data_IF_886711917352
#
_entry.id   IF_886711917352
#
_cell.length_a   1.000
_cell.length_b   1.000
_cell.length_c   1.000
_cell.angle_alpha   90.00
_cell.angle_beta   90.00
_cell.angle_gamma   90.00
#
_symmetry.space_group_name_H-M   'P 1'
#
loop_
_entity.id
_entity.type
_entity.pdbx_description
1 polymer ?
#
# COMPACT_ATOMS: atom_id res chain seq x y z
N UNK A 1 -26.12 -9.41 4.18
CA UNK A 1 -27.04 -8.60 5.39
C UNK A 1 -25.80 -8.16 6.50
N UNK A 2 -25.72 -7.48 6.89
CA UNK A 2 -25.32 -7.28 8.42
C UNK A 2 -25.02 -8.16 8.84
N UNK A 3 -26.24 -9.27 9.55
CA UNK A 3 -25.82 -10.43 10.02
C UNK A 3 -24.91 -11.32 9.20
N UNK A 4 -25.10 -11.54 7.97
CA UNK A 4 -24.35 -12.48 7.49
C UNK A 4 -22.81 -11.65 7.60
N UNK A 5 -22.56 -10.41 7.76
CA UNK A 5 -21.34 -10.19 7.60
C UNK A 5 -20.60 -10.09 8.74
N UNK A 6 -21.54 -9.67 9.89
CA UNK A 6 -21.39 -10.14 11.69
C UNK A 6 -21.06 -11.63 11.92
N UNK A 7 -21.53 -12.87 10.98
CA UNK A 7 -21.57 -13.86 11.31
C UNK A 7 -19.86 -14.45 10.55
N UNK A 8 -19.90 -13.92 9.57
CA UNK A 8 -18.80 -13.73 8.73
C UNK A 8 -17.18 -13.46 9.30
N UNK A 9 -17.44 -11.89 10.01
CA UNK A 9 -16.61 -11.55 10.83
C UNK A 9 -16.73 -12.92 12.75
N UNK A 10 -17.49 -12.87 13.29
CA UNK A 10 -17.56 -14.24 13.98
C UNK A 10 -17.30 -15.41 14.12
N UNK A 11 -17.27 -16.08 12.37
CA UNK A 11 -16.51 -17.08 12.13
C UNK A 11 -15.29 -16.97 12.01
N UNK A 12 -14.83 -15.71 11.20
CA UNK A 12 -13.65 -15.51 11.62
C UNK A 12 -12.77 -14.80 13.22
N UNK A 13 -14.18 -14.95 13.54
CA UNK A 13 -14.04 -14.02 15.01
C UNK A 13 -12.99 -14.90 16.34
N UNK A 14 -12.10 -14.29 16.24
CA UNK A 14 -10.64 -14.12 16.76
C UNK A 14 -10.91 -12.00 16.56
N UNK A 15 -11.11 -11.81 17.48
CA UNK A 15 -10.26 -10.28 17.78
C UNK A 15 -8.52 -10.28 17.74
N UNK A 16 -8.28 -10.13 16.82
CA UNK A 16 -6.75 -11.15 16.98
C UNK A 16 -6.41 -11.08 17.97
N UNK A 17 -5.70 -11.96 18.87
CA UNK A 17 -4.96 -12.75 19.91
C UNK A 17 -3.75 -11.49 19.44
N UNK A 18 -2.96 -10.98 20.12
CA UNK A 18 -2.18 -10.10 20.51
C UNK A 18 -1.00 -10.49 19.38
N UNK A 19 -0.82 -8.90 17.97
CA UNK A 19 0.73 -9.27 17.73
C UNK A 19 1.24 -10.62 17.46
N UNK A 20 0.79 -11.39 16.90
CA UNK A 20 1.99 -12.57 16.74
C UNK A 20 3.28 -12.19 15.79
N UNK A 21 3.99 -12.18 16.39
CA UNK A 21 5.79 -12.25 16.04
C UNK A 21 5.88 -13.09 14.81
N UNK A 22 5.28 -12.63 13.86
CA UNK A 22 5.20 -13.63 12.40
C UNK A 22 6.60 -12.89 11.15
N UNK A 23 7.43 -13.59 11.22
CA UNK A 23 8.40 -13.09 10.22
C UNK A 23 8.17 -12.75 8.67
N UNK A 24 8.38 -11.57 8.90
CA UNK A 24 8.06 -10.46 7.28
C UNK A 24 8.96 -10.60 6.30
N UNK A 25 9.62 -11.49 6.39
CA UNK A 25 10.05 -12.21 4.87
C UNK A 25 9.25 -12.54 4.12
N UNK A 26 8.29 -12.00 3.30
CA UNK A 26 7.37 -12.65 2.54
C UNK A 26 7.67 -14.12 1.95
N UNK A 27 7.16 -15.17 2.36
CA UNK A 27 6.95 -16.16 1.53
C UNK A 27 5.86 -16.42 0.37
N UNK A 28 5.78 -15.33 -0.39
CA UNK A 28 4.86 -15.88 -1.32
C UNK A 28 4.70 -17.19 -2.06
N UNK A 29 3.57 -18.04 -1.96
CA UNK A 29 3.47 -19.08 -2.92
C UNK A 29 3.17 -19.12 -4.75
N UNK A 30 2.22 -17.79 -4.81
CA UNK A 30 2.62 -17.26 -6.47
C UNK A 30 3.44 -16.27 -7.04
N UNK A 31 3.03 -15.88 -8.38
CA UNK A 31 4.27 -14.55 -8.40
C UNK A 31 4.74 -13.64 -7.88
N UNK A 32 5.40 -13.23 -7.99
CA UNK A 32 6.48 -12.05 -7.44
C UNK A 32 6.14 -10.99 -8.69
N UNK A 33 5.84 -9.45 -7.94
CA UNK A 33 5.71 -8.17 -9.14
C UNK A 33 6.41 -7.40 -8.39
N UNK A 34 7.54 -6.49 -8.86
CA UNK A 34 8.39 -5.49 -8.01
C UNK A 34 9.20 -4.74 -8.47
N UNK A 35 9.84 -3.51 -7.98
CA UNK A 35 10.39 -2.66 -8.38
C UNK A 35 9.35 -1.73 -10.26
N UNK A 36 8.09 -1.32 -9.90
CA UNK A 36 7.14 -1.27 -11.30
C UNK A 36 6.66 -0.07 -10.64
N UNK A 37 7.00 0.89 -11.81
CA UNK A 37 5.96 2.58 -11.76
C UNK A 37 5.20 2.50 -12.73
N UNK A 38 4.03 2.54 -12.23
CA UNK A 38 2.89 2.26 -13.55
C UNK A 38 1.76 3.90 -13.30
N UNK A 39 1.86 4.42 -14.54
CA UNK A 39 1.35 6.04 -14.69
C UNK A 39 0.24 5.59 -16.08
N UNK A 40 -1.24 6.25 -15.24
CA UNK A 40 -2.24 6.15 -16.45
C UNK A 40 -3.74 5.48 -15.78
N UNK A 41 -4.35 5.60 -16.43
CA UNK A 41 -5.90 5.16 -16.54
C UNK A 41 -5.88 3.61 -16.63
N UNK A 42 -7.11 2.91 -15.66
CA UNK A 42 -7.40 1.99 -16.27
C UNK A 42 -8.61 1.80 -15.46
N UNK A 43 -9.36 0.84 -16.62
CA UNK A 43 -10.65 1.35 -16.39
C UNK A 43 -11.31 -0.56 -16.59
N UNK A 44 -12.35 -0.97 -15.87
CA UNK A 44 -12.70 -2.08 -16.08
C UNK A 44 -14.01 -2.07 -15.97
N UNK A 45 -15.56 -2.72 -17.03
CA UNK A 45 -16.90 -2.53 -16.80
C UNK A 45 -17.07 -3.79 -17.06
N UNK A 46 -16.31 -5.26 -17.43
CA UNK A 46 -16.76 -6.08 -17.60
C UNK A 46 -16.33 -7.09 -16.49
N UNK A 47 -15.31 -7.12 -16.18
CA UNK A 47 -14.59 -7.72 -15.16
C UNK A 47 -14.81 -6.97 -13.53
N UNK A 48 -14.67 -8.19 -12.45
CA UNK A 48 -14.88 -7.95 -11.21
C UNK A 48 -13.14 -6.48 -10.24
N UNK A 49 -12.54 -6.60 -11.17
CA UNK A 49 -11.32 -5.93 -10.73
C UNK A 49 -10.60 -4.95 -11.94
N UNK A 50 -10.11 -4.05 -10.84
CA UNK A 50 -9.50 -3.03 -11.81
C UNK A 50 -7.83 -2.49 -10.48
N UNK A 51 -6.95 -2.74 -11.38
CA UNK A 51 -6.05 -2.40 -10.15
C UNK A 51 -4.60 -1.30 -11.09
N UNK A 52 -3.93 -0.78 -10.69
CA UNK A 52 -2.72 -0.20 -11.27
C UNK A 52 -1.35 -0.84 -11.35
N UNK A 53 -1.38 -2.28 -10.65
CA UNK A 53 -0.28 -2.98 -10.77
C UNK A 53 -0.84 -4.64 -11.23
N UNK A 54 -1.52 -4.76 -10.17
CA UNK A 54 -2.06 -6.53 -10.01
C UNK A 54 -3.17 -6.72 -10.12
N UNK A 55 -4.48 -6.90 -11.04
CA UNK A 55 -5.58 -7.02 -10.69
C UNK A 55 -6.10 -7.99 -9.60
N UNK A 56 -5.50 -9.33 -9.24
CA UNK A 56 -5.28 -10.16 -8.42
C UNK A 56 -4.12 -10.66 -8.26
N UNK A 57 -3.87 -10.45 -6.62
CA UNK A 57 -3.28 -10.92 -5.74
C UNK A 57 -3.24 -11.95 -4.92
N UNK A 58 -2.18 -12.98 -5.49
CA UNK A 58 -2.41 -14.26 -4.73
C UNK A 58 -0.23 -14.81 -4.23
N UNK A 59 0.16 -13.61 -4.78
CA UNK A 59 1.64 -14.05 -4.27
C UNK A 59 2.28 -12.55 -3.22
N UNK A 60 3.17 -11.71 -3.91
CA UNK A 60 3.92 -10.49 -3.60
C UNK A 60 3.88 -9.31 -4.59
N UNK A 61 3.44 -8.18 -4.10
CA UNK A 61 3.70 -7.66 -4.58
C UNK A 61 4.89 -6.32 -3.86
N UNK A 62 5.71 -5.57 -4.17
CA UNK A 62 6.81 -4.56 -3.71
C UNK A 62 7.67 -4.15 -4.67
N UNK A 63 7.70 -2.56 -3.58
CA UNK A 63 8.47 -1.64 -4.01
C UNK A 63 7.78 -1.18 -5.89
N UNK A 64 6.69 -1.43 -5.85
CA UNK A 64 5.95 -0.76 -6.99
C UNK A 64 4.91 1.13 -6.21
N UNK A 65 4.57 1.59 -7.52
CA UNK A 65 4.24 2.72 -7.74
C UNK A 65 3.23 2.51 -8.27
N UNK A 66 1.85 3.20 -8.25
CA UNK A 66 1.02 3.67 -9.30
C UNK A 66 0.58 5.23 -8.79
N UNK A 67 0.66 5.72 -10.15
CA UNK A 67 -0.67 7.75 -10.19
C UNK A 67 -1.16 7.47 -11.55
N UNK A 68 -1.98 7.73 -10.89
CA UNK A 68 -3.51 8.26 -12.23
C UNK A 68 -4.74 7.70 -11.58
N UNK A 69 -5.94 7.15 -12.32
CA UNK A 69 -6.99 7.03 -12.33
C UNK A 69 -7.50 5.23 -12.51
N UNK A 70 -8.05 4.95 -11.84
CA UNK A 70 -8.75 3.38 -11.80
C UNK A 70 -10.42 3.82 -11.62
N UNK A 71 -10.78 3.02 -12.36
CA UNK A 71 -12.36 3.02 -12.72
C UNK A 71 -13.15 1.25 -12.70
N UNK A 72 -13.66 0.60 -11.50
CA UNK A 72 -13.77 -0.81 -12.07
C UNK A 72 -15.45 -0.48 -11.82
N UNK A 73 -16.73 -0.75 -12.56
CA UNK A 73 -18.09 -0.67 -12.84
C UNK A 73 -18.48 -1.74 -13.40
N UNK A 74 -18.24 -2.99 -13.24
CA UNK A 74 -19.07 -3.70 -14.26
C UNK A 74 -20.18 -4.06 -13.60
N UNK A 75 -21.39 -5.04 -14.37
CA UNK A 75 -22.57 -5.77 -13.99
C UNK A 75 -22.61 -6.88 -13.03
N UNK A 76 -21.54 -6.26 -11.31
CA UNK A 76 -21.28 -7.20 -10.79
C UNK A 76 -20.71 -6.91 -9.57
N UNK A 77 -19.84 -7.68 -8.61
CA UNK A 77 -18.69 -7.16 -7.19
C UNK A 77 -17.73 -5.98 -8.25
N UNK A 78 -17.16 -5.14 -7.78
CA UNK A 78 -16.74 -4.24 -7.88
C UNK A 78 -15.36 -4.11 -7.03
N UNK A 79 -13.90 -4.36 -7.70
CA UNK A 79 -12.48 -4.37 -6.50
C UNK A 79 -11.67 -3.40 -7.26
N UNK A 80 -11.45 -2.46 -6.71
CA UNK A 80 -10.40 -1.41 -7.19
C UNK A 80 -9.04 -1.00 -6.31
N UNK A 81 -8.29 -0.86 -6.53
CA UNK A 81 -6.85 -0.32 -5.90
C UNK A 81 -5.92 0.10 -6.71
N UNK A 82 -5.17 1.22 -6.01
CA UNK A 82 -3.63 1.62 -6.82
C UNK A 82 -2.83 0.81 -7.10
N UNK A 83 -2.84 0.02 -5.99
CA UNK A 83 -1.70 -1.36 -6.53
C UNK A 83 -2.22 -2.74 -6.67
N UNK A 84 -3.58 -3.13 -5.92
CA UNK A 84 -3.96 -4.18 -6.38
C UNK A 84 -5.49 -3.90 -6.35
N UNK A 85 -6.17 -4.71 -6.79
CA UNK A 85 -8.15 -4.60 -6.10
C UNK A 85 -8.18 -6.13 -5.85
N UNK A 86 -7.40 -7.26 -5.31
CA UNK A 86 -7.80 -7.81 -4.59
C UNK A 86 -6.37 -9.01 -4.33
N UNK A 87 -6.50 -8.86 -2.93
CA UNK A 87 -6.14 -9.65 -2.00
C UNK A 87 -6.24 -10.90 -1.63
N UNK A 88 -6.00 -12.11 -2.19
CA UNK A 88 -6.48 -13.60 -2.42
C UNK A 88 -5.75 -14.09 -1.13
N UNK A 89 -5.00 -15.17 -1.23
CA UNK A 89 -4.38 -16.42 0.21
C UNK A 89 -3.17 -15.91 0.20
N UNK A 90 -2.57 -16.04 1.13
CA UNK A 90 -1.08 -15.85 1.38
C UNK A 90 -0.72 -14.70 0.82
N UNK A 91 -1.02 -13.73 0.44
CA UNK A 91 -0.32 -12.39 -0.03
C UNK A 91 0.06 -11.36 0.45
N UNK A 92 1.24 -10.72 -0.24
CA UNK A 92 1.64 -9.34 0.36
C UNK A 92 1.69 -8.15 -0.46
N UNK A 93 1.50 -7.54 0.24
CA UNK A 93 1.59 -5.81 -0.48
C UNK A 93 2.73 -5.28 0.53
N UNK A 94 3.79 -5.01 -0.04
CA UNK A 94 5.17 -4.32 0.58
C UNK A 94 5.83 -3.27 -0.53
N UNK A 95 5.78 -1.97 0.84
CA UNK A 95 6.71 -0.98 0.32
C UNK A 95 5.98 -0.09 -0.69
N UNK A 96 4.77 -0.28 -1.33
CA UNK A 96 4.22 0.23 -2.31
C UNK A 96 3.74 1.82 -2.13
N UNK A 97 3.38 2.30 -2.69
CA UNK A 97 2.64 4.02 -2.98
C UNK A 97 1.87 4.01 -3.54
N UNK A 98 0.77 4.53 -3.65
CA UNK A 98 -0.31 4.90 -5.01
C UNK A 98 -1.14 6.84 -4.78
N UNK A 99 -0.89 7.12 -6.09
CA UNK A 99 -1.32 8.46 -5.84
C UNK A 99 -2.60 8.29 -7.08
N UNK A 100 -4.05 8.89 -6.99
CA UNK A 100 -5.04 8.69 -7.93
C UNK A 100 -6.49 9.06 -7.58
N UNK A 101 -7.62 9.17 -8.39
CA UNK A 101 -8.76 8.89 -8.00
C UNK A 101 -9.02 7.45 -8.65
N UNK A 102 -9.08 6.44 -7.26
CA UNK A 102 -10.21 5.39 -7.75
C UNK A 102 -10.96 4.82 -6.96
N UNK A 103 -11.89 4.67 -7.97
CA UNK A 103 -13.30 3.99 -8.05
C UNK A 103 -14.02 2.69 -8.30
N UNK A 104 -15.11 2.17 -7.58
CA UNK A 104 -15.81 1.20 -7.69
C UNK A 104 -16.86 1.11 -7.31
N UNK A 105 -18.24 0.83 -8.18
CA UNK A 105 -19.05 1.38 -8.67
C UNK A 105 -19.99 0.13 -9.42
N UNK A 106 -19.71 -1.13 -9.06
CA UNK A 106 -20.53 -2.33 -9.20
C UNK A 106 -21.96 -2.18 -8.99
N UNK A 107 -22.99 -2.78 -10.05
CA UNK A 107 -24.42 -3.17 -9.35
C UNK A 107 -24.31 -3.72 -7.94
N UNK A 108 -23.73 -4.56 -7.61
CA UNK A 108 -23.15 -5.83 -6.44
C UNK A 108 -22.57 -4.85 -5.42
N UNK A 109 -21.57 -5.41 -4.50
CA UNK A 109 -20.72 -5.46 -3.60
C UNK A 109 -19.48 -4.67 -4.34
N UNK A 110 -19.36 -3.14 -3.77
CA UNK A 110 -18.06 -2.79 -4.75
C UNK A 110 -17.21 -2.00 -3.23
N UNK A 111 -15.80 -2.71 -3.59
CA UNK A 111 -14.82 -2.05 -2.88
C UNK A 111 -13.97 -1.50 -3.26
N UNK A 112 -13.63 -0.45 -2.50
CA UNK A 112 -12.09 0.86 -3.01
C UNK A 112 -10.98 0.84 -1.64
N UNK A 113 -10.33 0.78 -2.21
CA UNK A 113 -8.61 1.10 -1.16
C UNK A 113 -7.53 2.11 -2.34
N UNK A 114 -7.06 3.17 -1.23
CA UNK A 114 -5.86 3.51 -2.03
C UNK A 114 -4.81 2.36 -2.73
N UNK A 115 -4.44 1.57 -1.99
CA UNK A 115 -3.48 0.29 -2.11
C UNK A 115 -4.28 -1.00 -2.84
N UNK A 116 -5.02 -1.43 -1.91
CA UNK A 116 -5.77 -2.89 -2.36
C UNK A 116 -7.34 -2.55 -1.98
N UNK A 117 -8.10 -3.05 -3.39
CA UNK A 117 -9.65 -3.03 -3.00
C UNK A 117 -10.56 -3.71 -2.07
N UNK A 118 -10.09 -5.14 -2.60
CA UNK A 118 -10.85 -5.88 -1.08
C UNK A 118 -9.93 -6.98 -0.64
N UNK A 119 -9.71 -7.54 0.27
CA UNK A 119 -8.75 -8.75 1.14
C UNK A 119 -10.31 -9.59 1.01
N UNK A 120 -10.16 -10.82 0.24
CA UNK A 120 -10.40 -12.09 0.51
C UNK A 120 -10.41 -13.28 1.45
N UNK A 121 -9.14 -13.23 1.93
CA UNK A 121 -8.77 -14.37 3.32
C UNK A 121 -7.86 -13.26 4.31
N UNK A 122 -8.72 -13.38 5.12
CA UNK A 122 -8.42 -12.36 6.52
C UNK A 122 -7.67 -13.40 7.37
N UNK A 123 -6.70 -14.64 6.98
CA UNK A 123 -6.35 -15.49 7.82
C UNK A 123 -4.59 -15.44 7.26
N UNK A 124 -4.57 -14.94 6.47
CA UNK A 124 -3.39 -14.75 5.42
C UNK A 124 -2.76 -14.21 4.96
N UNK A 125 -1.14 -13.53 4.73
CA UNK A 125 -0.54 -12.18 4.22
C UNK A 125 -0.67 -10.88 4.86
N UNK A 126 -0.43 -9.60 4.35
CA UNK A 126 -0.46 -8.70 4.85
C UNK A 126 -0.04 -7.39 4.06
N UNK A 127 -0.33 -6.07 4.16
CA UNK A 127 -0.34 -5.10 3.78
C UNK A 127 0.72 -4.07 4.76
N UNK A 128 2.17 -3.77 4.43
CA UNK A 128 2.72 -3.09 5.31
C UNK A 128 3.62 -2.22 4.55
N UNK A 129 4.17 -1.24 5.29
CA UNK A 129 4.47 -0.08 4.94
C UNK A 129 4.08 0.06 3.36
N UNK A 130 2.73 0.74 3.26
CA UNK A 130 2.31 1.80 2.30
C UNK A 130 1.38 2.62 2.40
N UNK A 131 2.05 3.40 1.53
CA UNK A 131 1.71 4.75 1.16
C UNK A 131 0.62 5.30 0.12
N UNK A 132 -0.55 6.34 0.41
CA UNK A 132 -1.56 6.56 -0.37
C UNK A 132 -1.10 8.41 -0.39
N UNK A 133 -1.07 8.90 -1.76
CA UNK A 133 -0.58 10.22 -1.71
C UNK A 133 -1.55 11.06 -1.12
N UNK A 134 -1.04 12.66 -1.00
CA UNK A 134 -1.97 13.44 -1.24
C UNK A 134 -2.96 13.58 -2.08
N UNK A 135 -3.53 14.53 -1.94
CA UNK A 135 -4.77 14.50 -3.38
C UNK A 135 -5.40 13.23 -4.11
N UNK A 136 -4.97 12.11 -3.55
CA UNK A 136 -5.76 10.92 -4.04
C UNK A 136 -7.08 10.93 -3.14
N UNK A 137 -8.29 10.27 -4.23
CA UNK A 137 -9.78 10.42 -3.92
C UNK A 137 -9.88 8.87 -4.23
N UNK A 138 -10.44 8.55 -3.34
CA UNK A 138 -10.96 6.96 -3.08
C UNK A 138 -12.63 6.65 -3.11
N UNK A 139 -13.05 6.27 -3.62
CA UNK A 139 -14.66 5.70 -3.79
C UNK A 139 -15.12 4.50 -3.82
N UNK A 140 -16.40 4.49 -3.13
CA UNK A 140 -17.18 3.04 -3.89
C UNK A 140 -18.28 2.98 -3.91
N UNK A 141 -19.33 2.07 -3.84
CA UNK A 141 -20.56 1.76 -3.45
C UNK A 141 -21.02 0.60 -2.61
N UNK A 142 -19.83 0.82 -1.89
CA UNK A 142 -19.84 -0.29 -0.37
C UNK A 142 -19.05 0.12 0.68
N UNK A 143 -17.52 -0.52 0.21
CA UNK A 143 -16.81 -0.23 1.70
C UNK A 143 -15.63 0.47 1.10
N UNK A 144 -15.13 1.49 1.80
CA UNK A 144 -14.17 2.72 1.34
C UNK A 144 -12.44 2.79 2.11
N UNK A 145 -11.90 2.27 2.04
CA UNK A 145 -10.71 2.57 2.72
C UNK A 145 -9.47 3.40 2.26
N UNK A 146 -8.82 4.36 3.47
CA UNK A 146 -7.73 5.03 2.68
C UNK A 146 -6.45 4.09 2.03
N UNK A 147 -6.27 3.20 2.76
CA UNK A 147 -5.70 1.69 2.24
C UNK A 147 -5.91 0.51 2.00
N UNK A 148 -7.02 -0.03 1.95
CA UNK A 148 -7.55 -0.90 2.46
C UNK A 148 -9.17 -1.42 2.09
N UNK A 149 -9.85 -1.21 1.10
CA UNK A 149 -11.58 -1.06 0.82
C UNK A 149 -12.26 -1.90 2.16
N UNK A 150 -12.10 -2.73 1.76
CA UNK A 150 -12.82 -4.11 2.59
C UNK A 150 -12.05 -5.20 3.43
N UNK A 151 -12.28 -5.86 4.35
CA UNK A 151 -11.78 -6.79 5.13
C UNK A 151 -10.24 -6.42 5.26
N UNK A 152 -9.82 -6.81 6.04
CA UNK A 152 -8.58 -6.44 6.12
C UNK A 152 -7.80 -7.12 7.45
N UNK A 153 -6.81 -7.80 7.87
CA UNK A 153 -6.40 -8.55 9.21
C UNK A 153 -5.19 -8.25 9.39
N UNK A 154 -4.65 -7.59 8.53
CA UNK A 154 -2.96 -7.42 8.74
C UNK A 154 -2.27 -6.41 7.91
N UNK A 155 -3.19 -4.86 8.23
CA UNK A 155 -2.47 -3.55 7.68
C UNK A 155 -1.25 -2.82 8.81
N UNK A 156 0.21 -2.91 8.42
CA UNK A 156 1.06 -2.73 9.40
C UNK A 156 1.79 -1.47 8.81
N UNK A 157 2.18 -0.28 9.60
CA UNK A 157 2.98 0.65 8.90
C UNK A 157 2.52 2.18 7.62
N UNK A 158 1.26 1.62 7.48
CA UNK A 158 0.72 2.17 5.93
C UNK A 158 0.11 3.41 6.01
N UNK A 159 0.42 4.45 5.54
CA UNK A 159 -0.43 5.58 5.40
C UNK A 159 -0.79 6.09 4.39
N UNK A 160 -2.46 6.56 5.33
CA UNK A 160 -3.27 7.53 3.67
C UNK A 160 -3.36 8.88 4.19
N UNK A 161 -2.77 9.32 3.13
CA UNK A 161 -2.88 11.11 2.67
C UNK A 161 -3.87 11.42 1.89
N UNK A 162 -4.76 10.73 1.54
CA UNK A 162 -5.84 10.67 0.57
C UNK A 162 -6.58 11.84 0.97
N UNK A 163 -7.07 12.73 0.42
CA UNK A 163 -8.09 13.78 0.16
C UNK A 163 -9.18 13.52 0.40
N UNK A 164 -10.03 11.98 0.10
CA UNK A 164 -11.50 12.05 0.17
C UNK A 164 -11.38 10.15 -0.01
N UNK A 165 -11.88 9.93 0.91
CA UNK A 165 -12.57 8.47 1.45
C UNK A 165 -13.76 8.29 1.72
N UNK A 166 -14.39 8.09 0.65
CA UNK A 166 -15.94 8.24 0.62
C UNK A 166 -16.76 7.04 -0.16
N UNK A 167 -18.00 6.79 0.61
CA UNK A 167 -18.76 6.17 -0.05
C UNK A 167 -20.43 6.29 -0.81
N UNK A 168 -20.88 6.08 -1.99
CA UNK A 168 -22.01 6.96 -2.38
C UNK A 168 -21.91 8.80 -2.41
N UNK A 169 -20.42 9.47 -1.93
CA UNK A 169 -20.97 10.89 -1.77
C UNK A 169 -20.97 11.40 -0.77
N UNK A 170 -21.31 9.98 0.69
CA UNK A 170 -22.09 10.04 1.95
C UNK A 170 -20.70 9.90 2.81
N UNK A 171 -20.67 9.70 4.16
CA UNK A 171 -20.34 9.56 5.44
C UNK A 171 -21.19 8.27 6.25
N UNK A 172 -20.91 7.14 6.04
CA UNK A 172 -21.17 6.28 6.07
C UNK A 172 -21.84 6.23 7.51
N UNK A 173 -23.70 6.37 8.40
CA UNK A 173 -24.10 5.62 9.52
C UNK A 173 -24.62 5.12 9.10
N UNK A 174 -25.20 4.85 8.09
CA UNK A 174 -26.31 3.38 7.25
C UNK A 174 -26.13 1.80 7.29
N UNK A 175 -27.14 1.21 7.53
CA UNK A 175 -27.17 0.24 7.58
C UNK A 175 -26.53 -0.48 5.94
N UNK A 176 -25.10 -0.51 5.88
CA UNK A 176 -25.08 -1.14 4.30
C UNK A 176 -23.78 -1.16 3.98
N UNK A 177 -22.64 -0.10 4.75
CA UNK A 177 -21.66 0.43 3.77
C UNK A 177 -20.67 1.10 4.88
N UNK A 178 -19.37 1.30 4.79
CA UNK A 178 -18.40 1.46 5.56
C UNK A 178 -17.45 2.46 5.17
N UNK A 179 -16.88 3.18 6.22
CA UNK A 179 -15.40 4.20 5.74
C UNK A 179 -14.55 4.03 6.88
N UNK A 180 -13.25 3.66 6.47
CA UNK A 180 -12.32 4.08 7.15
C UNK A 180 -10.72 4.60 6.46
N UNK A 181 -10.25 5.23 7.49
CA UNK A 181 -9.00 6.15 6.82
C UNK A 181 -7.90 4.97 6.71
N UNK A 182 -7.56 3.62 6.95
CA UNK A 182 -6.98 2.76 6.80
C UNK A 182 -7.61 1.27 5.62
N UNK A 183 -8.54 0.93 6.40
CA UNK A 183 -9.57 -0.27 6.14
C UNK A 183 -11.01 0.23 6.44
N UNK A 184 -11.57 0.57 5.08
CA UNK A 184 -12.81 0.44 4.64
C UNK A 184 -14.15 -0.27 6.10
N UNK A 185 -13.70 -2.10 5.90
CA UNK A 185 -15.12 -2.62 7.07
C UNK A 185 -14.16 -3.28 7.28
N UNK A 186 -14.13 -3.71 8.51
CA UNK A 186 -13.85 -5.12 9.52
C UNK A 186 -12.40 -5.59 9.32
N UNK A 187 -11.89 -5.29 10.37
CA UNK A 187 -9.83 -5.38 10.09
C UNK A 187 -9.46 -4.74 11.14
N UNK A 188 -7.92 -5.49 10.86
CA UNK A 188 -7.09 -4.40 12.07
C UNK A 188 -6.10 -3.40 11.20
N UNK A 189 -5.78 -2.69 11.79
CA UNK A 189 -4.61 -1.54 11.73
C UNK A 189 -3.51 -0.95 12.34
N UNK A 190 -2.35 -1.48 12.86
CA UNK A 190 -1.46 -1.24 13.59
C UNK A 190 -0.33 -0.54 13.25
N UNK A 191 -0.28 0.79 14.36
CA UNK A 191 0.73 1.92 13.57
C UNK A 191 0.91 2.25 12.37
N UNK A 192 -0.65 2.66 12.05
CA UNK A 192 -1.65 3.30 10.59
C UNK A 192 -1.93 5.01 10.67
N UNK A 193 -1.51 5.59 10.05
CA UNK A 193 -1.53 7.24 9.85
C UNK A 193 -2.88 7.48 9.28
N UNK A 194 -3.64 7.78 8.98
CA UNK A 194 -4.32 8.89 7.82
C UNK A 194 -4.56 10.26 8.45
N UNK A 195 -4.73 10.91 7.13
CA UNK A 195 -5.45 12.33 7.05
C UNK A 195 -6.78 12.37 7.40
N UNK A 196 -6.47 13.07 8.62
CA UNK A 196 -8.33 13.30 9.07
C UNK A 196 -8.04 15.34 9.71
N UNK A 197 -9.03 16.48 8.48
CA UNK A 197 -8.61 17.34 8.74
C UNK A 197 -10.03 17.66 9.91
N UNK A 198 -9.71 18.48 11.11
CA UNK A 198 -10.74 18.90 11.57
C UNK A 198 -12.16 19.63 10.82
N UNK A 199 -13.20 18.73 10.81
CA UNK A 199 -14.47 18.97 10.41
C UNK A 199 -14.72 18.91 9.42
N UNK A 200 -13.70 18.02 8.35
CA UNK A 200 -13.62 17.31 7.15
C UNK A 200 -15.26 16.23 7.14
N UNK A 201 -15.66 16.55 6.22
CA UNK A 201 -17.23 15.50 5.98
C UNK A 201 -16.61 14.20 4.49
N UNK A 202 -15.31 14.49 4.04
CA UNK A 202 -14.87 13.25 3.37
C UNK A 202 -13.71 12.13 3.58
N UNK A 203 -13.19 12.67 5.14
CA UNK A 203 -11.86 12.15 5.79
C UNK A 203 -12.43 11.51 6.86
N UNK A 204 -12.25 9.72 6.41
CA UNK A 204 -12.90 8.91 8.17
C UNK A 204 -12.56 9.25 9.30
N UNK A 205 -13.25 9.51 10.36
CA UNK A 205 -13.12 9.88 11.74
C UNK A 205 -12.49 8.56 12.46
N UNK A 206 -12.21 7.28 11.59
CA UNK A 206 -12.42 6.05 12.49
C UNK A 206 -11.16 5.06 11.68
N UNK A 207 -10.10 4.37 12.35
CA UNK A 207 -9.20 3.65 11.31
C UNK A 207 -10.04 2.49 10.73
N UNK A 208 -10.90 1.82 10.73
CA UNK A 208 -11.52 1.01 10.79
C UNK A 208 -13.02 0.66 10.85
N UNK A 209 -13.93 0.88 9.19
CA UNK A 209 -14.59 1.24 9.21
C UNK A 209 -15.64 -0.05 9.72
N UNK A 210 -16.54 0.03 10.69
CA UNK A 210 -17.92 -1.06 10.91
C UNK A 210 -17.62 -1.40 12.41
N UNK A 211 -16.18 -0.83 13.52
CA UNK A 211 -15.59 -0.91 14.35
C UNK A 211 -15.41 -0.02 14.89
N UNK A 212 -15.91 1.20 14.82
CA UNK A 212 -15.34 2.50 15.44
C UNK A 212 -13.70 2.59 16.42
N UNK A 213 -13.05 1.78 15.84
CA UNK A 213 -11.85 1.78 16.15
C UNK A 213 -10.80 3.34 15.78
N UNK A 214 -11.32 4.18 17.43
CA UNK A 214 -10.53 5.53 17.34
C UNK A 214 -8.89 5.40 17.74
N UNK A 215 -8.29 3.98 17.37
CA UNK A 215 -6.88 4.18 18.27
C UNK A 215 -5.92 4.40 17.25
N UNK A 216 -6.11 3.83 16.01
CA UNK A 216 -5.45 4.65 15.18
C UNK A 216 -4.90 5.72 14.79
N UNK A 217 -4.09 6.55 14.47
CA UNK A 217 -3.42 7.71 14.50
C UNK A 217 -3.65 8.65 13.18
N UNK A 218 -4.97 9.12 13.80
CA UNK A 218 -5.33 10.86 12.95
C UNK A 218 -4.07 11.59 13.34
N UNK A 219 -4.14 11.87 12.01
CA UNK A 219 -2.54 13.30 11.66
C UNK A 219 -3.23 14.62 10.76
N UNK A 220 -2.45 15.32 10.50
CA UNK A 220 -2.65 16.49 9.61
C UNK A 220 -1.74 16.53 8.49
N UNK A 221 -1.24 16.78 7.29
CA UNK A 221 -0.32 17.04 6.12
C UNK A 221 0.94 17.00 6.52
N UNK A 222 0.83 18.30 7.30
CA UNK A 222 2.46 18.32 8.17
C UNK A 222 2.57 17.99 9.15
N UNK A 223 2.12 16.13 9.64
CA UNK A 223 2.08 15.30 10.47
C UNK A 223 2.30 14.02 10.32
N UNK A 224 2.24 13.57 9.00
CA UNK A 224 2.04 12.43 8.57
C UNK A 224 3.55 11.70 8.02
N UNK A 225 3.75 10.46 9.00
CA UNK A 225 4.86 9.98 9.33
C UNK A 225 5.28 9.52 7.60
N UNK A 226 6.76 9.13 7.31
CA UNK A 226 6.70 8.46 6.07
C UNK A 226 6.69 6.93 5.99
N UNK A 227 5.59 6.08 5.47
CA UNK A 227 4.83 5.07 5.28
C UNK A 227 5.79 3.89 4.21
N UNK A 228 6.04 4.42 3.57
CA UNK A 228 7.02 4.11 2.32
C UNK A 228 8.11 4.49 1.35
N UNK A 229 8.87 3.97 1.01
CA UNK A 229 10.34 4.43 0.38
C UNK A 229 10.59 3.63 -0.86
N UNK A 230 10.88 4.83 -2.09
CA UNK A 230 11.22 4.02 -3.19
C UNK A 230 12.54 4.40 -4.11
N UNK A 231 13.58 3.42 -4.56
CA UNK A 231 14.39 3.80 -4.99
C UNK A 231 13.78 4.22 -6.99
N UNK A 232 14.38 5.13 -7.48
CA UNK A 232 14.58 5.43 -8.92
C UNK A 232 15.81 4.13 -9.17
N UNK A 233 15.29 3.67 -10.57
CA UNK A 233 16.56 3.46 -11.63
C UNK A 233 17.30 4.12 -12.26
N UNK A 234 18.60 3.85 -12.76
CA UNK A 234 19.40 4.54 -12.75
C UNK A 234 20.30 4.17 -14.12
N UNK A 235 20.67 5.32 -15.14
CA UNK A 235 21.75 4.80 -16.18
C UNK A 235 23.08 5.67 -16.20
N UNK A 236 23.92 4.65 -15.90
CA UNK A 236 25.56 4.89 -15.83
C UNK A 236 26.33 5.21 -16.81
N UNK A 237 27.33 5.58 -16.93
CA UNK A 237 28.35 5.20 -17.91
C UNK A 237 29.33 4.60 -17.44
N UNK A 238 30.37 3.56 -17.94
CA UNK A 238 31.44 3.01 -16.99
C UNK A 238 32.72 4.05 -16.31
N UNK A 239 33.19 3.85 -15.20
CA UNK A 239 33.48 5.38 -14.23
C UNK A 239 32.90 5.98 -13.76
N UNK A 240 30.72 6.09 -14.55
CA UNK A 240 30.67 6.89 -13.60
C UNK A 240 29.79 7.14 -11.99
N UNK A 241 30.28 7.93 -11.08
CA UNK A 241 29.33 7.17 -9.91
C UNK A 241 28.27 8.92 -9.46
N UNK A 242 27.26 7.82 -9.28
CA UNK A 242 26.32 8.43 -8.75
C UNK A 242 25.00 8.09 -7.53
N UNK A 243 24.76 8.87 -6.67
CA UNK A 243 24.17 8.54 -5.64
C UNK A 243 23.00 7.80 -5.94
N UNK A 244 21.94 6.92 -5.31
CA UNK A 244 20.58 6.37 -5.66
C UNK A 244 19.85 7.41 -4.84
N UNK A 245 18.86 7.76 -5.87
CA UNK A 245 17.60 8.81 -5.68
C UNK A 245 16.93 7.82 -5.02
N UNK A 246 16.11 7.99 -3.83
CA UNK A 246 14.95 7.92 -3.12
C UNK A 246 13.99 8.84 -3.26
N UNK A 247 12.62 8.28 -2.97
CA UNK A 247 11.83 8.97 -2.89
C UNK A 247 10.65 8.40 -1.47
N UNK A 248 10.15 9.17 -0.55
CA UNK A 248 9.96 9.14 1.04
C UNK A 248 8.61 9.18 0.62
N UNK A 249 7.38 8.39 1.00
CA UNK A 249 6.08 8.88 0.61
C UNK A 249 5.19 8.57 1.57
N UNK A 250 4.35 9.33 1.92
CA UNK A 250 3.46 10.40 1.21
C UNK A 250 4.86 11.60 1.19
N UNK A 251 4.49 12.28 0.00
CA UNK A 251 5.33 13.21 -0.53
C UNK A 251 4.52 14.64 0.00
N UNK A 252 5.81 15.00 1.00
CA UNK A 252 4.98 16.86 1.46
C UNK A 252 4.88 16.24 3.22
N UNK A 253 5.13 14.58 3.31
CA UNK A 253 5.43 14.60 4.92
C UNK A 253 6.57 15.29 5.53
N UNK A 254 6.42 15.57 6.95
CA UNK A 254 7.40 16.21 7.37
C UNK A 254 8.20 15.69 8.54
N UNK A 255 8.01 14.33 8.48
CA UNK A 255 8.77 13.13 9.02
C UNK A 255 10.36 12.84 8.27
N UNK A 256 10.88 13.25 9.57
CA UNK A 256 12.47 12.35 9.19
C UNK A 256 12.69 10.83 8.13
N UNK A 257 13.53 11.59 6.87
CA UNK A 257 13.40 10.17 5.88
C UNK A 257 13.90 8.95 6.65
N UNK A 258 13.49 8.01 5.99
CA UNK A 258 14.05 6.62 6.30
C UNK A 258 15.38 6.68 6.37
N UNK A 259 15.85 5.77 7.41
CA UNK A 259 17.30 5.67 7.52
C UNK A 259 18.10 4.23 6.21
N UNK A 260 19.31 4.52 5.59
CA UNK A 260 19.72 3.62 4.74
C UNK A 260 20.71 2.66 5.20
N UNK A 261 21.36 1.48 5.22
CA UNK A 261 22.23 0.73 5.35
C UNK A 261 22.26 -0.45 4.87
N UNK A 262 23.27 -0.94 4.73
CA UNK A 262 23.01 -2.79 4.85
C UNK A 262 23.31 -2.49 2.84
N UNK A 263 24.08 -1.81 2.04
CA UNK A 263 23.97 -1.53 0.60
C UNK A 263 24.41 -2.61 0.09
N UNK A 264 24.28 -3.01 -0.76
CA UNK A 264 24.71 -4.24 -1.39
C UNK A 264 24.60 -4.18 -3.10
N UNK A 265 25.43 -4.97 -4.09
CA UNK A 265 24.97 -5.03 -5.02
C UNK A 265 24.72 -6.41 -5.45
N UNK A 266 24.19 -6.92 -6.34
CA UNK A 266 23.67 -8.37 -6.97
C UNK A 266 24.56 -8.63 -8.19
N UNK A 267 25.73 -7.63 -8.68
CA UNK A 267 27.20 -7.54 -9.32
C UNK A 267 27.78 -6.68 -8.99
N UNK A 268 28.56 -6.88 -8.19
CA UNK A 268 29.69 -6.26 -8.41
C UNK A 268 30.90 -6.08 -9.56
N UNK A 269 30.71 -6.96 -10.54
CA UNK A 269 31.91 -6.53 -11.71
C UNK A 269 30.97 -5.35 -12.44
N UNK A 270 29.46 -5.56 -12.56
CA UNK A 270 28.94 -4.28 -12.90
C UNK A 270 28.71 -3.38 -12.77
N UNK A 271 28.23 -2.92 -10.98
CA UNK A 271 28.52 -1.94 -10.26
C UNK A 271 28.47 -2.33 -8.82
N UNK A 272 29.44 -1.24 -7.95
CA UNK A 272 29.35 -1.47 -6.83
C UNK A 272 29.17 -0.06 -6.01
N UNK A 273 28.74 -0.21 -4.65
CA UNK A 273 27.81 0.88 -3.78
C UNK A 273 28.67 0.81 -2.30
N UNK A 274 28.82 2.13 -2.59
CA UNK A 274 29.53 2.63 -0.98
C UNK A 274 28.32 2.43 0.16
N UNK A 275 28.59 2.43 1.42
CA UNK A 275 28.09 2.89 2.35
C UNK A 275 27.02 3.99 2.82
N UNK A 276 27.54 4.97 1.36
CA UNK A 276 26.51 6.05 1.39
C UNK A 276 25.66 5.72 0.31
N UNK A 277 25.60 4.78 -0.23
CA UNK A 277 24.66 4.67 -1.48
C UNK A 277 25.45 5.31 -2.68
N UNK A 278 26.44 5.46 -2.88
CA UNK A 278 27.02 6.05 -4.33
C UNK A 278 27.84 4.89 -4.84
N UNK A 279 26.99 4.74 -6.20
CA UNK A 279 27.40 3.89 -7.18
C UNK A 279 28.06 4.39 -8.12
N UNK A 280 28.91 2.97 -8.46
CA UNK A 280 30.11 3.32 -9.43
C UNK A 280 30.35 1.92 -10.52
N UNK A 281 29.53 3.02 -11.88
CA UNK A 281 29.98 1.40 -13.03
C UNK A 281 31.21 0.97 -13.13
N UNK A 282 31.18 0.10 -13.63
CA UNK A 282 32.55 -0.99 -13.40
C UNK A 282 32.49 -1.57 -15.56
N UNK A 283 31.22 -2.26 -15.77
CA UNK A 283 31.36 -2.96 -17.47
C UNK A 283 29.95 -2.65 -17.58
N UNK A 284 29.71 -2.82 -18.86
CA UNK A 284 28.48 -2.52 -19.87
C UNK A 284 27.52 -3.78 -19.28
N UNK A 285 26.49 -3.10 -18.84
CA UNK A 285 25.65 -4.45 -18.06
C UNK A 285 24.49 -3.79 -17.18
N UNK A 286 23.80 -4.97 -16.03
CA UNK A 286 22.57 -4.35 -15.19
C UNK A 286 22.92 -4.95 -14.28
N UNK A 287 22.47 -4.48 -13.05
CA UNK A 287 22.97 -4.71 -11.59
C UNK A 287 21.84 -4.05 -11.02
N UNK A 288 20.92 -4.76 -9.66
CA UNK A 288 20.56 -4.36 -8.63
C UNK A 288 20.98 -4.08 -7.55
N UNK A 289 20.73 -2.37 -7.16
CA UNK A 289 21.61 -2.16 -5.74
C UNK A 289 20.15 -2.47 -5.04
N UNK A 290 20.40 -2.47 -3.60
CA UNK A 290 19.17 -2.82 -2.31
C UNK A 290 19.91 -2.21 -1.52
N UNK A 291 19.35 -1.31 -0.35
CA UNK A 291 19.30 -1.01 0.93
C UNK A 291 18.46 -1.22 1.62
N UNK A 292 18.98 -1.70 3.29
CA UNK A 292 18.14 -1.82 4.31
C UNK A 292 17.44 -0.25 4.50
N UNK A 293 15.63 0.02 4.53
CA UNK A 293 15.60 1.31 4.97
C UNK A 293 15.03 1.02 6.53
N UNK A 294 15.27 1.81 7.44
CA UNK A 294 14.86 1.98 8.36
C UNK A 294 13.80 3.15 8.91
N UNK A 295 12.91 3.46 9.80
CA UNK A 295 12.21 4.77 10.69
C UNK A 295 11.92 4.41 11.53
N UNK A 296 12.10 5.77 12.64
CA UNK A 296 11.35 5.56 13.99
C UNK A 296 9.89 5.49 13.75
N UNK A 297 9.08 5.43 12.99
CA UNK A 297 7.60 5.77 12.26
C UNK A 297 7.59 4.12 12.30
N UNK A 298 7.77 3.47 12.06
CA UNK A 298 7.70 2.08 11.29
C UNK A 298 8.22 1.00 12.89
N UNK A 299 6.81 0.54 13.27
CA UNK A 299 7.33 -0.42 14.88
C UNK A 299 7.39 -1.60 14.06
N UNK A 300 7.87 -2.31 14.54
CA UNK A 300 8.76 -4.32 13.99
C UNK A 300 7.96 -5.31 14.42
N UNK A 301 6.44 -5.03 14.67
CA UNK A 301 5.52 -5.98 14.97
C UNK A 301 4.64 -6.22 13.91
N UNK A 302 4.80 -7.35 13.33
CA UNK A 302 5.46 -8.39 13.59
C UNK A 302 7.02 -8.44 13.17
N UNK A 303 7.91 -8.88 13.04
CA UNK A 303 9.47 -8.95 12.94
C UNK A 303 10.08 -8.22 11.80
N UNK A 304 10.27 -6.78 11.97
CA UNK A 304 11.09 -6.36 10.51
C UNK A 304 10.66 -4.88 10.22
N UNK A 305 10.52 -4.05 10.63
CA UNK A 305 10.14 -2.51 10.61
C UNK A 305 11.26 -2.25 9.52
N UNK A 306 12.20 -3.28 9.00
CA UNK A 306 12.84 -2.28 7.50
C UNK A 306 12.11 -2.70 6.27
N UNK A 307 12.52 -2.30 5.32
CA UNK A 307 11.68 -2.47 3.72
C UNK A 307 13.29 -2.93 3.36
N UNK A 308 13.39 -3.83 1.93
CA UNK A 308 14.47 -3.17 1.18
C UNK A 308 14.32 -2.61 -0.36
N UNK A 309 13.86 -1.47 -0.66
CA UNK A 309 13.60 -0.38 -1.28
C UNK A 309 15.43 -0.99 -2.70
N UNK A 310 14.71 -1.35 -4.04
CA UNK A 310 15.88 -1.67 -5.27
C UNK A 310 15.66 -0.62 -6.12
N UNK A 311 17.15 -0.42 -6.90
CA UNK A 311 17.37 -0.02 -7.50
C UNK A 311 17.81 -0.31 -8.92
N UNK A 312 17.38 -0.42 -10.30
CA UNK A 312 17.56 -0.82 -11.06
C UNK A 312 18.80 -0.09 -11.69
N UNK A 313 19.95 -0.67 -11.74
CA UNK A 313 21.25 0.30 -12.79
C UNK A 313 21.15 -0.46 -14.09
N UNK A 314 21.47 0.37 -15.05
CA UNK A 314 22.01 0.13 -16.14
C UNK A 314 22.98 0.34 -16.52
N UNK A 315 24.56 -0.23 -16.85
CA UNK A 315 26.19 0.31 -17.42
C UNK A 315 25.75 0.51 -19.07
N UNK A 316 26.09 2.05 -19.56
CA UNK A 316 26.25 1.90 -20.58
C UNK A 316 28.23 2.39 -21.02
N UNK A 317 28.35 2.23 -21.97
CA UNK A 317 29.78 2.90 -22.32
C UNK A 317 30.04 4.15 -22.33
#
# INVERSE_FOLDING_TARGET
MVQERTAFYSKFGIAPAAISTRSVTPTPTGGIVKNVKVYGSVSNSAGQGAAGVVCWNDGLIENCYFEGTISCSPNNRAYAGGICSLLGGNTYVVNCAAKGSISATGTAYSYAGGIAGYCYAMDTGYVVNCSVEPTSVVFSHMDTGGVVGGFANQVYNCVSAAASVTVDGHNPNEAGYFTGGIVGAFGTAYNCYWLQTTGSTTQPGHSVGGGSDASGLRTTVAALPTGSILFAPMTLRVNETRTVASTAYPTGATATAPSLSGWNSTDTSVATVSSYGAVTGYSTGTATISATATSAAWISAPAGSSVTPECFVTITQ
#
